data_IF_888301224335
#
_entry.id   IF_888301224335
#
_cell.length_a   1.000
_cell.length_b   1.000
_cell.length_c   1.000
_cell.angle_alpha   90.00
_cell.angle_beta   90.00
_cell.angle_gamma   90.00
#
_symmetry.space_group_name_H-M   'P 1'
#
loop_
_entity.id
_entity.type
_entity.pdbx_description
1 polymer ?
#
# COMPACT_ATOMS: atom_id res chain seq x y z
N UNK A 1 -17.36 3.43 24.50
CA UNK A 1 -17.73 3.48 23.09
C UNK A 1 -18.84 5.16 22.84
N UNK A 2 -18.43 5.55 21.59
CA UNK A 2 -18.92 6.52 21.35
C UNK A 2 -20.06 6.39 20.25
N UNK A 3 -21.51 6.62 20.96
CA UNK A 3 -22.29 5.88 19.97
C UNK A 3 -23.32 7.34 19.31
N UNK A 4 -23.87 6.89 18.05
CA UNK A 4 -23.98 8.25 17.29
C UNK A 4 -24.95 9.43 17.65
N UNK A 5 -25.23 9.17 18.79
CA UNK A 5 -26.17 10.17 19.61
C UNK A 5 -24.94 11.19 20.34
N UNK A 6 -24.10 10.41 20.62
CA UNK A 6 -22.97 10.55 22.19
C UNK A 6 -21.80 11.86 20.79
N UNK A 7 -21.50 11.37 19.85
CA UNK A 7 -21.05 11.88 18.86
C UNK A 7 -21.34 13.28 18.25
N UNK A 8 -23.11 13.44 18.41
CA UNK A 8 -23.07 14.13 17.64
C UNK A 8 -23.56 15.51 18.86
N UNK A 9 -23.81 14.93 20.19
CA UNK A 9 -23.72 15.87 21.39
C UNK A 9 -22.35 16.45 21.89
N UNK A 10 -21.49 15.71 21.64
CA UNK A 10 -19.49 15.99 20.84
C UNK A 10 -19.61 17.39 20.35
N UNK A 11 -20.32 17.48 19.89
CA UNK A 11 -19.81 18.43 18.26
C UNK A 11 -19.17 17.51 17.22
N UNK A 12 -18.71 16.35 17.11
CA UNK A 12 -17.98 15.77 16.52
C UNK A 12 -18.75 16.22 14.76
N UNK A 13 -20.32 15.91 14.75
CA UNK A 13 -21.16 16.36 13.48
C UNK A 13 -20.55 17.96 13.15
N UNK A 14 -20.69 18.63 14.19
CA UNK A 14 -20.47 20.11 13.91
C UNK A 14 -19.23 20.50 13.61
N UNK A 15 -18.35 19.80 13.63
CA UNK A 15 -16.61 20.19 13.46
C UNK A 15 -16.21 19.26 12.09
N UNK A 16 -17.00 18.30 11.85
CA UNK A 16 -17.18 18.06 10.17
C UNK A 16 -17.37 18.83 9.42
N UNK A 17 -19.24 19.14 9.62
CA UNK A 17 -19.79 20.34 8.61
C UNK A 17 -18.98 21.59 8.82
N UNK A 18 -18.28 22.43 9.42
CA UNK A 18 -17.43 22.80 9.55
C UNK A 18 -16.14 23.20 8.34
N UNK A 19 -15.59 21.98 8.62
CA UNK A 19 -14.61 21.77 7.88
C UNK A 19 -15.15 20.86 6.13
N UNK A 20 -16.67 21.47 6.07
CA UNK A 20 -16.99 20.79 4.69
C UNK A 20 -16.92 19.01 4.41
N UNK A 21 -16.64 18.99 5.87
CA UNK A 21 -16.84 17.04 5.38
C UNK A 21 -18.53 16.63 5.77
N UNK A 22 -17.99 15.28 6.46
CA UNK A 22 -19.29 14.79 6.62
C UNK A 22 -18.93 13.36 8.08
N UNK A 23 -20.07 13.68 8.78
CA UNK A 23 -19.95 13.59 10.19
C UNK A 23 -20.51 11.43 9.49
N UNK A 24 -19.50 10.42 9.79
CA UNK A 24 -20.17 9.09 10.21
C UNK A 24 -19.84 8.56 11.55
N UNK A 25 -21.15 7.58 11.69
CA UNK A 25 -20.59 6.65 13.26
C UNK A 25 -20.78 5.31 12.62
N UNK A 26 -19.45 4.48 13.47
CA UNK A 26 -19.59 3.07 12.97
C UNK A 26 -19.45 2.78 14.20
N UNK A 27 -20.51 1.31 13.95
CA UNK A 27 -20.02 0.36 14.97
C UNK A 27 -19.22 -0.67 15.26
N UNK A 28 -17.90 -0.11 16.33
CA UNK A 28 -17.02 0.03 16.79
C UNK A 28 -16.77 -1.60 17.04
N UNK A 29 -17.88 -2.02 17.67
CA UNK A 29 -17.89 -3.58 18.16
C UNK A 29 -18.36 -4.73 17.02
N UNK A 30 -18.75 -3.79 15.88
CA UNK A 30 -19.05 -5.02 14.82
C UNK A 30 -17.41 -5.49 13.88
N UNK A 31 -17.50 -6.95 14.49
CA UNK A 31 -15.90 -7.78 14.21
C UNK A 31 -16.01 -7.37 12.56
N UNK A 32 -14.71 -6.93 12.33
CA UNK A 32 -14.06 -6.88 10.92
C UNK A 32 -14.43 -8.57 10.60
N UNK A 33 -15.09 -8.89 9.46
CA UNK A 33 -15.59 -10.06 9.16
C UNK A 33 -14.42 -10.48 7.74
N UNK A 34 -13.15 -11.17 8.24
CA UNK A 34 -12.05 -11.48 7.09
C UNK A 34 -12.55 -12.68 6.58
N UNK A 35 -12.55 -12.15 5.21
CA UNK A 35 -13.14 -13.54 4.16
C UNK A 35 -11.71 -13.84 3.79
N UNK A 36 -10.88 -15.31 3.86
CA UNK A 36 -10.04 -16.07 3.31
C UNK A 36 -10.17 -16.01 2.03
N UNK A 37 -9.47 -15.65 1.19
CA UNK A 37 -9.46 -16.09 -0.21
C UNK A 37 -8.64 -16.90 -1.05
N UNK A 38 -8.51 -17.62 -1.74
CA UNK A 38 -7.65 -18.22 -2.68
C UNK A 38 -6.31 -17.95 -3.07
N UNK A 39 -6.54 -16.57 -2.92
CA UNK A 39 -5.33 -15.31 -3.17
C UNK A 39 -4.53 -15.03 -2.72
N UNK A 40 -4.57 -15.08 -1.02
CA UNK A 40 -4.00 -14.41 -0.21
C UNK A 40 -2.83 -14.79 -0.22
N UNK A 41 -2.60 -16.24 0.11
CA UNK A 41 -0.75 -16.78 -0.22
C UNK A 41 -0.41 -16.18 -1.10
N UNK A 42 -0.59 -16.35 -2.54
CA UNK A 42 -0.13 -15.52 -3.73
C UNK A 42 0.18 -14.06 -3.31
N UNK A 43 -0.84 -13.13 -2.86
CA UNK A 43 0.38 -11.99 -2.93
C UNK A 43 1.02 -12.16 -1.30
N UNK A 44 0.86 -12.75 -0.75
CA UNK A 44 2.16 -12.93 0.59
C UNK A 44 3.57 -13.45 -0.23
N UNK A 45 3.60 -13.85 -0.99
CA UNK A 45 4.57 -14.67 -1.60
C UNK A 45 4.87 -13.61 -2.50
N UNK A 46 4.40 -12.89 -3.30
CA UNK A 46 4.54 -11.53 -3.79
C UNK A 46 5.26 -10.31 -3.16
N UNK A 47 4.77 -9.91 -2.25
CA UNK A 47 5.72 -9.26 -1.49
C UNK A 47 7.18 -9.33 -0.78
N UNK A 48 7.44 -11.05 -0.72
CA UNK A 48 8.81 -11.35 -0.39
C UNK A 48 9.88 -10.55 -1.67
N UNK A 49 8.68 -11.35 -3.09
CA UNK A 49 9.65 -11.00 -4.37
C UNK A 49 9.84 -9.26 -4.43
N UNK A 50 8.96 -8.50 -4.50
CA UNK A 50 8.84 -7.28 -4.39
C UNK A 50 9.70 -6.82 -3.41
N UNK A 51 10.13 -7.32 -1.73
CA UNK A 51 11.36 -6.96 -1.14
C UNK A 51 12.45 -7.29 -1.83
N UNK A 52 12.78 -7.85 -2.11
CA UNK A 52 13.94 -8.79 -3.33
C UNK A 52 14.38 -7.52 -3.72
N UNK A 53 13.10 -6.74 -4.81
CA UNK A 53 13.90 -5.82 -5.78
C UNK A 53 14.14 -4.03 -4.86
N UNK A 54 13.93 -3.98 -4.32
CA UNK A 54 14.98 -3.15 -3.44
C UNK A 54 15.81 -2.77 -3.14
N UNK A 55 16.70 -1.94 -3.59
CA UNK A 55 18.20 -1.69 -3.69
C UNK A 55 18.69 -0.50 -3.00
N UNK A 56 18.64 -0.68 -1.17
CA UNK A 56 18.85 0.35 -1.30
C UNK A 56 20.42 1.32 -1.40
N UNK A 57 20.06 2.79 -1.06
CA UNK A 57 21.53 3.58 -1.19
C UNK A 57 21.09 4.27 -0.57
N UNK A 58 22.62 5.58 0.17
CA UNK A 58 22.57 6.60 1.14
C UNK A 58 22.73 6.09 2.49
N UNK A 59 23.86 7.08 2.73
CA UNK A 59 24.34 7.12 4.54
C UNK A 59 22.98 5.90 5.73
N UNK A 60 21.78 6.13 5.32
CA UNK A 60 20.69 5.63 5.96
C UNK A 60 19.38 4.54 5.29
N UNK A 61 20.23 4.08 4.03
CA UNK A 61 19.23 3.10 3.34
C UNK A 61 19.12 2.00 3.93
N UNK A 62 20.10 1.28 3.97
CA UNK A 62 20.01 0.14 4.86
C UNK A 62 18.73 0.28 6.47
N UNK A 63 18.90 1.22 6.39
CA UNK A 63 18.17 1.52 7.90
C UNK A 63 16.91 1.13 7.55
N UNK A 64 16.36 2.37 6.25
CA UNK A 64 14.53 2.40 5.77
C UNK A 64 14.37 1.10 5.28
N UNK A 65 15.34 0.81 4.32
CA UNK A 65 15.11 -0.89 4.60
C UNK A 65 14.23 -1.78 5.77
N UNK A 66 15.03 -2.06 5.95
CA UNK A 66 14.65 -2.68 7.45
C UNK A 66 13.65 -2.32 8.49
N UNK A 67 13.54 -0.75 8.40
CA UNK A 67 12.11 -0.34 8.52
C UNK A 67 11.17 -0.76 7.82
N UNK A 68 11.05 -0.75 6.51
CA UNK A 68 10.09 -1.43 5.54
C UNK A 68 9.80 -2.88 5.89
N UNK A 69 10.97 -3.77 5.85
CA UNK A 69 10.46 -5.27 6.02
C UNK A 69 10.20 -5.30 7.45
N UNK A 70 10.36 -4.43 8.76
CA UNK A 70 9.83 -4.46 10.04
C UNK A 70 8.29 -4.00 10.25
N UNK A 71 7.70 -3.28 9.14
CA UNK A 71 6.15 -2.53 8.83
C UNK A 71 5.68 -4.05 8.16
N UNK A 72 6.21 -4.66 7.14
CA UNK A 72 5.91 -5.81 6.58
C UNK A 72 5.74 -6.67 7.47
N UNK A 73 6.56 -7.21 8.34
CA UNK A 73 6.37 -8.08 9.62
C UNK A 73 5.16 -7.94 10.41
N UNK A 74 5.40 -6.62 10.94
CA UNK A 74 3.98 -6.24 11.84
C UNK A 74 2.81 -6.32 11.75
N UNK A 75 2.65 -6.27 9.91
CA UNK A 75 1.41 -6.05 9.28
C UNK A 75 0.94 -7.86 9.24
N UNK A 76 2.16 -8.81 8.88
CA UNK A 76 1.76 -10.48 8.77
C UNK A 76 1.22 -10.87 10.48
N UNK A 77 1.95 -10.46 11.38
CA UNK A 77 1.53 -10.53 12.88
C UNK A 77 0.17 -9.93 13.42
N UNK A 78 -0.31 -8.73 12.62
CA UNK A 78 -1.65 -8.35 12.94
C UNK A 78 -2.97 -9.85 12.08
N UNK A 79 -2.65 -9.93 11.02
CA UNK A 79 -3.89 -10.76 10.42
C UNK A 79 -3.10 -10.85 9.12
N UNK A 80 -3.24 -11.65 8.46
CA UNK A 80 -3.21 -12.35 6.51
C UNK A 80 -4.35 -10.96 6.36
N UNK A 81 -5.38 -10.65 6.24
CA UNK A 81 -5.38 -9.10 5.70
C UNK A 81 -4.83 -8.33 5.74
N UNK A 82 -4.10 -7.79 6.69
CA UNK A 82 -3.08 -6.81 6.94
C UNK A 82 -2.10 -7.09 5.70
N UNK A 83 -1.32 -8.00 6.02
CA UNK A 83 -0.30 -8.23 5.21
C UNK A 83 -0.50 -7.77 3.72
N UNK A 84 -1.71 -8.60 3.33
CA UNK A 84 -2.23 -8.64 1.89
C UNK A 84 -2.60 -7.55 1.44
N UNK A 85 -3.26 -6.55 2.26
CA UNK A 85 -3.45 -5.09 2.05
C UNK A 85 -2.34 -4.07 1.86
N UNK A 86 -0.96 -4.05 2.77
CA UNK A 86 0.10 -3.58 2.91
C UNK A 86 0.80 -4.13 1.58
N UNK A 87 0.68 -5.57 1.44
CA UNK A 87 1.32 -5.68 0.18
C UNK A 87 0.78 -5.02 -1.05
N UNK A 88 -0.73 -5.18 -1.52
CA UNK A 88 -1.53 -4.26 -2.57
C UNK A 88 -0.93 -2.71 -2.36
N UNK A 89 -0.86 -2.42 -1.72
CA UNK A 89 -0.48 -0.78 -0.75
C UNK A 89 0.64 -0.58 -1.90
N UNK A 90 1.77 -1.54 -1.53
CA UNK A 90 3.17 -1.33 -1.89
C UNK A 90 3.37 -1.40 -3.30
N UNK A 91 2.91 -2.42 -3.41
CA UNK A 91 2.74 -2.31 -5.32
C UNK A 91 2.06 -1.71 -6.25
N UNK A 92 1.36 -0.14 -5.73
CA UNK A 92 1.14 1.07 -6.34
C UNK A 92 1.52 2.25 -6.34
N UNK A 93 2.59 1.77 -7.58
CA UNK A 93 3.71 2.75 -7.87
C UNK A 93 3.76 4.30 -7.94
N UNK A 94 2.33 4.48 -8.03
CA UNK A 94 2.28 6.28 -7.58
C UNK A 94 2.00 6.76 -6.17
N UNK A 95 1.72 5.57 -5.21
CA UNK A 95 1.32 5.70 -3.91
C UNK A 95 2.40 5.64 -3.26
N UNK A 96 3.02 4.20 -3.29
CA UNK A 96 4.52 3.88 -2.82
C UNK A 96 6.05 4.47 -3.30
N UNK A 97 6.29 5.67 -2.91
CA UNK A 97 7.54 5.66 -3.84
C UNK A 97 8.70 5.92 -2.49
N UNK A 98 9.84 5.36 -2.95
CA UNK A 98 11.35 5.18 -1.74
C UNK A 98 12.08 5.94 -2.47
N UNK A 99 11.90 6.52 -3.52
CA UNK A 99 13.50 7.09 -4.27
C UNK A 99 14.00 7.93 -3.52
N UNK A 100 13.62 8.20 -1.93
CA UNK A 100 14.98 8.36 -1.18
C UNK A 100 16.30 8.06 -0.87
N UNK A 101 15.33 6.22 -0.64
CA UNK A 101 16.26 5.55 -0.10
C UNK A 101 16.95 4.32 -0.89
N UNK A 102 15.74 4.25 -1.90
CA UNK A 102 15.32 2.45 -2.93
C UNK A 102 16.34 3.44 -4.20
N UNK A 103 17.38 2.70 -4.56
CA UNK A 103 18.13 3.29 -5.69
C UNK A 103 17.47 2.98 -7.43
N UNK A 104 16.23 1.73 -7.18
CA UNK A 104 15.32 1.73 -8.53
C UNK A 104 14.32 2.61 -8.46
N UNK A 105 13.52 3.19 -7.70
CA UNK A 105 12.50 3.86 -7.90
C UNK A 105 13.56 5.93 -7.94
N UNK A 106 14.78 6.03 -7.47
CA UNK A 106 15.13 7.16 -7.73
C UNK A 106 15.95 6.80 -8.94
N UNK A 107 16.32 6.01 -9.64
CA UNK A 107 16.66 5.98 -11.30
C UNK A 107 15.69 6.31 -12.31
N UNK A 108 14.22 5.81 -11.88
CA UNK A 108 13.32 6.32 -12.83
C UNK A 108 12.88 7.34 -12.54
N UNK A 109 13.11 8.12 -11.79
CA UNK A 109 12.85 10.03 -11.35
C UNK A 109 14.04 10.18 -11.98
N UNK A 110 15.50 9.80 -12.36
CA UNK A 110 16.63 10.58 -12.43
C UNK A 110 17.97 9.79 -13.18
N UNK A 111 17.68 9.60 -14.41
CA UNK A 111 18.68 8.51 -15.29
C UNK A 111 19.84 8.63 -14.62
N UNK A 112 20.60 10.34 -14.38
CA UNK A 112 21.93 10.51 -14.57
C UNK A 112 22.25 10.47 -12.73
N UNK A 113 21.15 9.98 -11.63
CA UNK A 113 21.75 10.28 -10.23
C UNK A 113 22.61 9.26 -10.26
N UNK A 114 22.71 8.04 -10.79
CA UNK A 114 23.43 7.02 -10.65
C UNK A 114 24.89 7.38 -10.69
N UNK A 115 25.45 8.42 -11.50
CA UNK A 115 26.47 8.93 -11.55
C UNK A 115 26.98 9.79 -10.39
N UNK A 116 26.34 9.76 -9.53
CA UNK A 116 26.72 10.79 -7.85
C UNK A 116 26.92 9.29 -6.82
N UNK A 117 26.32 8.45 -7.45
CA UNK A 117 26.05 7.17 -6.11
C UNK A 117 27.60 6.57 -5.54
N UNK A 118 27.68 6.67 -3.94
CA UNK A 118 29.18 6.40 -3.81
C UNK A 118 28.83 5.04 -3.56
N UNK A 119 30.39 4.00 -4.01
CA UNK A 119 30.36 2.98 -3.50
C UNK A 119 30.35 2.97 -2.20
N UNK A 120 30.45 3.22 -1.21
CA UNK A 120 30.44 2.98 0.38
C UNK A 120 28.57 3.18 0.64
N UNK A 121 28.09 3.94 0.15
CA UNK A 121 26.15 3.51 0.17
C UNK A 121 25.66 2.89 -0.38
N UNK A 122 26.15 2.01 -1.29
CA UNK A 122 25.44 0.41 -2.04
C UNK A 122 25.96 -0.61 -1.06
N UNK A 123 24.17 -1.28 -1.13
CA UNK A 123 24.60 -2.83 -0.39
C UNK A 123 26.37 -3.57 -0.97
N UNK A 124 26.74 -4.36 -0.29
CA UNK A 124 27.73 -5.27 -0.44
C UNK A 124 27.52 -6.06 -1.52
N UNK A 125 26.84 -6.87 -2.50
CA UNK A 125 26.78 -7.10 -3.66
C UNK A 125 27.10 -6.17 -4.64
N UNK A 126 26.98 -4.91 -4.67
CA UNK A 126 27.34 -4.07 -5.60
C UNK A 126 28.41 -3.36 -5.22
N UNK A 127 28.98 -3.13 -4.04
CA UNK A 127 30.21 -2.34 -3.92
C UNK A 127 31.68 -3.22 -4.63
N UNK A 128 31.70 -2.65 -5.17
CA UNK A 128 33.11 -2.77 -6.37
C UNK A 128 32.77 -3.07 -7.69
N UNK A 129 31.49 -2.85 -7.95
CA UNK A 129 31.18 -3.41 -9.50
C UNK A 129 31.09 -1.33 -10.29
N UNK A 130 31.36 -1.43 -11.44
CA UNK A 130 31.33 -0.88 -12.13
C UNK A 130 29.71 -0.21 -12.30
N UNK A 131 30.02 0.80 -13.02
CA UNK A 131 28.61 2.35 -12.90
C UNK A 131 27.48 1.47 -14.13
N UNK A 132 28.19 0.80 -15.07
CA UNK A 132 27.41 -0.21 -15.67
C UNK A 132 26.78 -0.99 -15.17
N UNK A 133 27.41 -2.09 -14.28
CA UNK A 133 27.08 -3.09 -14.28
C UNK A 133 25.90 -2.75 -12.82
N UNK A 134 26.21 -1.81 -11.79
CA UNK A 134 25.33 -1.06 -11.22
C UNK A 134 24.13 -0.46 -12.11
N UNK A 135 23.97 0.26 -13.24
CA UNK A 135 23.23 -0.11 -13.86
C UNK A 135 22.09 -0.84 -14.35
N UNK A 136 23.02 -1.99 -15.10
CA UNK A 136 22.03 -3.46 -15.34
C UNK A 136 21.44 -3.75 -14.54
N UNK A 137 21.91 -3.99 -13.19
CA UNK A 137 21.22 -4.73 -11.78
C UNK A 137 19.96 -3.81 -11.44
N UNK A 138 20.16 -2.55 -11.75
CA UNK A 138 18.80 -1.59 -11.24
C UNK A 138 17.94 -1.74 -12.43
N UNK A 139 18.22 -1.68 -13.58
CA UNK A 139 17.51 -2.23 -14.70
C UNK A 139 16.74 -3.30 -14.55
N UNK A 140 17.27 -4.55 -14.23
CA UNK A 140 17.00 -5.44 -14.32
C UNK A 140 15.67 -6.03 -12.88
N UNK A 141 16.56 -5.22 -11.79
CA UNK A 141 15.17 -5.45 -11.05
C UNK A 141 14.03 -4.23 -11.10
N UNK A 142 14.32 -2.88 -11.89
CA UNK A 142 13.23 -2.40 -12.10
C UNK A 142 12.29 -3.45 -12.98
N UNK A 143 12.58 -3.73 -13.82
CA UNK A 143 11.71 -4.80 -14.58
C UNK A 143 10.85 -6.12 -13.83
N UNK A 144 12.22 -7.14 -12.99
CA UNK A 144 11.21 -7.46 -11.92
C UNK A 144 10.01 -7.27 -11.27
N UNK A 145 10.58 -5.76 -10.41
CA UNK A 145 9.66 -5.04 -9.77
C UNK A 145 7.88 -4.89 -10.21
N UNK A 146 8.35 -4.34 -11.81
CA UNK A 146 7.33 -4.20 -12.43
C UNK A 146 6.05 -5.45 -12.69
N UNK A 147 7.26 -6.48 -12.98
CA UNK A 147 6.19 -8.00 -13.36
C UNK A 147 5.21 -8.14 -12.29
N UNK A 148 5.89 -7.66 -11.09
CA UNK A 148 5.56 -8.54 -9.73
C UNK A 148 4.67 -7.67 -9.18
N UNK A 149 4.77 -6.27 -9.65
CA UNK A 149 3.40 -5.45 -9.24
C UNK A 149 2.34 -5.73 -10.04
N UNK A 150 2.18 -5.91 -11.55
CA UNK A 150 1.45 -6.71 -12.50
C UNK A 150 0.23 -7.43 -12.00
N UNK A 151 0.99 -8.32 -11.49
CA UNK A 151 1.04 -10.10 -10.88
C UNK A 151 -0.09 -9.44 -9.45
N UNK A 152 0.30 -8.67 -8.49
CA UNK A 152 0.08 -8.19 -7.32
C UNK A 152 -1.30 -7.57 -7.41
N UNK A 153 -1.34 -6.70 -8.91
CA UNK A 153 -2.41 -6.06 -9.59
C UNK A 153 -4.01 -7.10 -9.75
N UNK A 154 -3.50 -7.77 -10.96
CA UNK A 154 -4.14 -9.00 -11.13
C UNK A 154 -4.94 -9.46 -9.79
N UNK A 155 -4.13 -10.13 -9.02
CA UNK A 155 -4.10 -11.13 -7.77
C UNK A 155 -5.38 -10.06 -6.82
N UNK A 156 -5.18 -9.09 -6.89
CA UNK A 156 -5.59 -7.82 -5.92
C UNK A 156 -7.32 -7.53 -6.63
N UNK A 157 -7.65 -7.65 -7.62
CA UNK A 157 -8.62 -7.25 -8.61
C UNK A 157 -9.61 -9.00 -8.13
N UNK A 158 -8.87 -10.23 -8.26
CA UNK A 158 -9.76 -11.24 -8.27
C UNK A 158 -10.17 -11.61 -6.66
N UNK A 159 -9.35 -10.95 -6.50
CA UNK A 159 -9.42 -10.95 -4.29
C UNK A 159 -10.55 -10.19 -3.73
N UNK A 160 -11.04 -8.73 -4.68
CA UNK A 160 -11.92 -8.08 -4.12
C UNK A 160 -13.05 -9.06 -4.80
N UNK A 161 -13.14 -9.01 -6.09
CA UNK A 161 -14.13 -9.72 -6.96
C UNK A 161 -14.67 -11.25 -6.34
N UNK A 162 -13.78 -11.64 -5.42
CA UNK A 162 -14.19 -13.12 -4.48
C UNK A 162 -14.70 -12.35 -3.48
N UNK A 163 -14.02 -11.81 -2.97
CA UNK A 163 -14.72 -11.28 -1.54
C UNK A 163 -16.27 -10.49 -1.77
N UNK A 164 -16.09 -9.98 -3.10
CA UNK A 164 -17.77 -8.41 -3.18
C UNK A 164 -18.92 -10.45 -3.61
N UNK A 165 -18.51 -11.66 -4.20
CA UNK A 165 -19.54 -12.82 -4.16
C UNK A 165 -19.65 -12.96 -2.75
N UNK A 166 -18.61 -13.21 -1.82
CA UNK A 166 -18.81 -13.99 -0.48
C UNK A 166 -19.77 -13.41 0.16
N UNK A 167 -19.50 -11.59 0.26
CA UNK A 167 -20.51 -10.57 0.65
C UNK A 167 -21.74 -10.77 0.62
N UNK A 168 -22.17 -11.05 -0.46
CA UNK A 168 -23.53 -10.76 -1.42
C UNK A 168 -23.93 -12.27 -0.59
N UNK A 169 -23.13 -13.20 -0.70
CA UNK A 169 -23.55 -14.63 -0.10
C UNK A 169 -24.34 -14.37 1.46
N UNK A 170 -23.82 -13.92 2.05
CA UNK A 170 -24.00 -14.06 3.64
C UNK A 170 -25.09 -12.69 4.21
N UNK A 171 -25.14 -12.35 2.99
CA UNK A 171 -26.33 -11.31 3.13
C UNK A 171 -26.36 -9.94 4.24
N UNK A 172 -24.80 -9.77 4.06
CA UNK A 172 -24.16 -8.51 4.61
C UNK A 172 -24.72 -7.44 3.81
N UNK A 173 -25.85 -6.85 4.71
CA UNK A 173 -26.55 -5.16 3.56
C UNK A 173 -24.97 -4.47 3.73
N UNK A 174 -24.96 -3.56 2.71
CA UNK A 174 -24.03 -2.94 2.20
C UNK A 174 -23.67 -1.45 3.08
N UNK A 175 -24.60 -1.61 4.64
CA UNK A 175 -25.11 0.01 5.10
C UNK A 175 -24.39 0.21 6.29
N UNK A 176 -23.20 -0.82 7.00
CA UNK A 176 -22.84 -0.65 7.57
C UNK A 176 -21.14 -0.92 7.72
N UNK A 177 -20.36 -0.66 6.69
CA UNK A 177 -19.17 -0.90 6.83
C UNK A 177 -18.47 0.38 6.16
N UNK A 178 -17.42 0.77 7.26
CA UNK A 178 -16.81 2.09 7.11
C UNK A 178 -15.97 2.11 5.93
N UNK A 179 -15.43 1.07 5.17
CA UNK A 179 -14.84 1.30 3.93
C UNK A 179 -15.24 1.76 2.93
N UNK A 180 -16.81 1.84 2.98
CA UNK A 180 -17.86 1.64 2.13
C UNK A 180 -18.62 3.79 2.35
N UNK A 181 -18.40 3.65 3.46
CA UNK A 181 -19.12 4.99 3.78
C UNK A 181 -17.68 6.06 3.54
N UNK A 182 -16.64 5.81 3.42
CA UNK A 182 -15.26 6.35 3.21
C UNK A 182 -15.29 6.43 1.36
N UNK A 183 -15.62 5.37 1.18
CA UNK A 183 -15.28 5.56 -0.29
C UNK A 183 -16.72 6.55 -0.83
N UNK A 184 -17.94 6.32 -0.41
CA UNK A 184 -18.86 7.23 -0.83
C UNK A 184 -18.62 8.56 -0.83
N UNK A 185 -18.23 9.02 0.57
CA UNK A 185 -17.58 10.15 1.05
C UNK A 185 -16.81 10.69 -0.03
N UNK A 186 -15.62 10.16 -0.01
CA UNK A 186 -14.50 10.57 -1.51
C UNK A 186 -14.90 10.57 -2.57
N UNK A 187 -15.66 9.46 -3.31
CA UNK A 187 -16.75 9.84 -4.60
C UNK A 187 -17.33 11.07 -4.47
N UNK A 188 -18.39 11.57 -3.63
CA UNK A 188 -18.96 12.99 -3.63
C UNK A 188 -18.11 13.51 -3.61
N UNK A 189 -17.19 13.67 -2.92
CA UNK A 189 -16.01 15.04 -2.91
C UNK A 189 -15.39 15.15 -4.27
N UNK A 190 -14.98 13.66 -4.40
CA UNK A 190 -14.65 13.81 -5.93
C UNK A 190 -15.45 14.66 -7.21
N UNK A 191 -16.26 14.30 -6.58
CA UNK A 191 -17.32 14.79 -8.06
C UNK A 191 -17.92 16.03 -7.96
N UNK A 192 -17.87 16.33 -6.40
CA UNK A 192 -18.23 17.82 -6.56
C UNK A 192 -16.84 18.85 -7.21
N UNK A 193 -15.78 18.68 -6.87
CA UNK A 193 -14.40 19.04 -7.26
C UNK A 193 -14.05 18.45 -8.99
N UNK A 194 -15.38 18.28 -9.41
CA UNK A 194 -15.11 17.74 -10.99
C UNK A 194 -14.29 16.76 -11.78
N UNK A 195 -13.87 15.61 -10.63
CA UNK A 195 -13.21 14.88 -11.17
C UNK A 195 -14.36 13.66 -11.77
N UNK A 196 -14.27 13.43 -13.33
CA UNK A 196 -15.20 11.94 -13.68
C UNK A 196 -14.04 10.53 -13.30
N UNK A 197 -15.09 9.90 -12.39
CA UNK A 197 -14.49 8.33 -12.12
C UNK A 197 -15.14 7.68 -12.93
#
# INVERSE_FOLDING_TARGET
MQTYHEGIQTFWQNGASLGDGKYFNIDSDQKVIYIETPYDVRISECNTKLNDTYIYYGSHGSEFKNKQMLQDKNAEVQSVSNAVERTVAKSKKNAYKNDHWDLVDRAEKDVNFMSGVKAEELPAELKGKSKEEIKKAVAEKSAEREKIQKEIEVLSKKRQDFIDAEMKKRGNSEADDLGKAIERSVLELAKKNGYSL
#
